data_IF_920504483580
#
_entry.id   IF_920504483580
#
_cell.length_a   1.000
_cell.length_b   1.000
_cell.length_c   1.000
_cell.angle_alpha   90.00
_cell.angle_beta   90.00
_cell.angle_gamma   90.00
#
_symmetry.space_group_name_H-M   'P 1'
#
loop_
_entity.id
_entity.type
_entity.pdbx_description
1 polymer ?
#
# COMPACT_ATOMS: atom_id res chain seq x y z
N UNK A 1 -14.21 0.61 -25.06
CA UNK A 1 -15.11 -0.45 -24.04
C UNK A 1 -14.52 -1.09 -22.73
N UNK A 2 -15.23 -0.40 -21.62
CA UNK A 2 -14.79 -1.19 -19.98
C UNK A 2 -15.63 -2.24 -19.69
N UNK A 3 -15.07 -3.52 -20.27
CA UNK A 3 -15.54 -4.88 -19.87
C UNK A 3 -15.86 -4.49 -18.22
N UNK A 4 -16.87 -4.75 -18.07
CA UNK A 4 -17.07 -4.83 -16.82
C UNK A 4 -17.13 -6.33 -15.96
N UNK A 5 -16.12 -6.65 -15.84
CA UNK A 5 -15.85 -8.31 -15.34
C UNK A 5 -16.77 -8.25 -14.43
N UNK A 6 -17.63 -9.66 -13.91
CA UNK A 6 -18.04 -9.73 -12.92
C UNK A 6 -17.88 -10.21 -12.09
N UNK A 7 -17.80 -9.79 -10.96
CA UNK A 7 -17.06 -10.12 -9.61
C UNK A 7 -17.03 -11.58 -9.20
N UNK A 8 -18.15 -12.00 -9.78
CA UNK A 8 -17.83 -13.86 -9.01
C UNK A 8 -17.18 -14.61 -10.35
N UNK A 9 -16.40 -13.89 -11.27
CA UNK A 9 -15.42 -14.09 -11.94
C UNK A 9 -14.30 -13.95 -11.51
N UNK A 10 -13.64 -13.37 -10.24
CA UNK A 10 -12.84 -13.09 -9.55
C UNK A 10 -12.08 -13.72 -8.97
N UNK A 11 -11.46 -15.04 -9.13
CA UNK A 11 -10.89 -16.04 -8.54
C UNK A 11 -9.79 -15.94 -8.01
N UNK A 12 -9.58 -16.95 -6.92
CA UNK A 12 -7.85 -16.69 -6.43
C UNK A 12 -7.39 -17.16 -7.81
N UNK A 13 -5.56 -16.33 -7.35
CA UNK A 13 -4.37 -16.70 -7.93
C UNK A 13 -4.26 -18.20 -7.35
N UNK A 14 -3.36 -18.57 -9.09
CA UNK A 14 -2.43 -20.00 -8.18
C UNK A 14 -1.64 -19.96 -7.29
N UNK A 15 -1.07 -20.62 -6.47
CA UNK A 15 -0.11 -20.80 -5.73
C UNK A 15 0.97 -21.22 -5.90
N UNK A 16 1.78 -19.48 -5.61
CA UNK A 16 3.53 -19.94 -6.15
C UNK A 16 3.71 -20.89 -5.87
N UNK A 17 5.07 -21.29 -6.32
CA UNK A 17 5.64 -22.63 -5.98
C UNK A 17 6.55 -21.91 -4.66
N UNK A 18 6.24 -22.37 -3.22
CA UNK A 18 7.13 -22.17 -1.60
C UNK A 18 8.75 -21.83 -1.99
N UNK A 19 9.64 -22.92 -3.22
CA UNK A 19 10.77 -22.73 -3.21
C UNK A 19 11.43 -21.30 -3.78
N UNK A 20 10.01 -20.20 -4.75
CA UNK A 20 10.35 -18.83 -5.21
C UNK A 20 9.98 -18.40 -4.75
N UNK A 21 8.72 -18.35 -3.66
CA UNK A 21 9.01 -17.48 -2.20
C UNK A 21 10.42 -17.61 -1.51
N UNK A 22 10.28 -18.44 -0.95
CA UNK A 22 11.71 -18.64 -0.01
C UNK A 22 12.96 -18.01 -0.73
N UNK A 23 13.23 -18.26 -1.81
CA UNK A 23 14.56 -17.68 -2.26
C UNK A 23 14.55 -15.82 -2.30
N UNK A 24 13.20 -15.44 -2.60
CA UNK A 24 12.78 -13.88 -2.72
C UNK A 24 12.90 -13.62 -1.28
N UNK A 25 12.55 -14.36 -0.23
CA UNK A 25 12.63 -14.32 1.34
C UNK A 25 14.16 -14.16 1.24
N UNK A 26 14.69 -15.38 0.84
CA UNK A 26 16.20 -15.20 1.77
C UNK A 26 16.90 -13.82 1.14
N UNK A 27 16.79 -13.30 -0.13
CA UNK A 27 17.39 -12.40 -0.95
C UNK A 27 16.81 -11.30 -0.34
N UNK A 28 15.34 -10.97 0.54
CA UNK A 28 14.85 -9.74 1.02
C UNK A 28 15.72 -9.36 2.15
N UNK A 29 16.20 -11.02 2.99
CA UNK A 29 16.60 -10.49 4.59
C UNK A 29 17.86 -10.02 4.60
N UNK A 30 18.76 -11.04 3.19
CA UNK A 30 20.33 -10.15 2.69
C UNK A 30 19.96 -8.46 2.09
N UNK A 31 18.71 -8.08 1.61
CA UNK A 31 19.05 -7.06 1.08
C UNK A 31 18.51 -5.85 2.17
N UNK A 32 18.13 -6.30 3.36
CA UNK A 32 17.42 -5.45 4.19
C UNK A 32 18.21 -4.36 4.92
N UNK A 33 19.13 -5.05 5.07
CA UNK A 33 20.36 -4.74 6.28
C UNK A 33 21.09 -3.52 5.43
N UNK A 34 21.54 -4.45 4.06
CA UNK A 34 22.28 -2.96 3.29
C UNK A 34 21.68 -1.97 2.48
N UNK A 35 20.33 -2.33 2.73
CA UNK A 35 19.54 -0.98 2.81
C UNK A 35 19.46 -0.25 3.73
N UNK A 36 19.32 -0.77 5.02
CA UNK A 36 19.41 0.14 6.29
C UNK A 36 20.64 0.71 6.57
N UNK A 37 21.91 -0.19 6.47
CA UNK A 37 23.48 0.39 6.40
C UNK A 37 23.35 1.63 5.52
N UNK A 38 22.89 1.29 4.10
CA UNK A 38 22.81 2.77 3.16
C UNK A 38 21.86 3.90 3.67
N UNK A 39 20.68 3.33 4.39
CA UNK A 39 19.56 4.67 4.53
C UNK A 39 20.26 5.20 5.88
N UNK A 40 21.16 4.88 6.85
CA UNK A 40 21.73 5.30 7.99
C UNK A 40 22.72 6.01 7.66
N UNK A 41 23.90 5.36 6.58
CA UNK A 41 24.44 6.53 5.85
C UNK A 41 23.89 7.62 5.10
N UNK A 42 23.23 7.94 4.43
CA UNK A 42 22.20 8.88 3.77
C UNK A 42 21.71 9.87 5.27
N UNK A 43 20.98 9.16 6.21
CA UNK A 43 20.71 9.43 7.28
C UNK A 43 21.58 10.61 8.03
N UNK A 44 22.83 10.23 7.79
CA UNK A 44 23.85 10.45 8.70
C UNK A 44 24.45 11.55 8.17
N UNK A 45 24.74 11.30 6.95
CA UNK A 45 24.92 12.45 5.71
C UNK A 45 24.25 13.93 5.76
N UNK A 46 22.66 13.53 5.93
CA UNK A 46 21.56 14.57 6.03
C UNK A 46 21.57 15.25 7.35
N UNK A 47 22.20 15.12 8.52
CA UNK A 47 21.96 15.09 9.63
C UNK A 47 23.25 16.30 9.66
N UNK A 48 24.79 15.82 9.21
CA UNK A 48 25.69 16.87 8.96
C UNK A 48 25.25 17.86 7.75
N UNK A 49 24.99 17.87 7.02
CA UNK A 49 24.41 18.78 6.24
C UNK A 49 23.34 19.71 6.80
N UNK A 50 22.54 19.28 7.61
CA UNK A 50 21.56 19.82 8.20
C UNK A 50 22.24 20.46 9.79
N UNK A 51 23.19 20.55 10.29
CA UNK A 51 23.93 20.94 11.41
C UNK A 51 25.30 22.26 10.41
N UNK A 52 25.10 22.07 8.94
CA UNK A 52 25.85 23.01 9.09
C UNK A 52 24.25 23.95 8.01
N UNK A 53 23.21 24.02 8.47
CA UNK A 53 22.14 24.26 7.58
C UNK A 53 22.25 25.69 7.59
N UNK A 54 22.33 26.66 9.23
CA UNK A 54 22.60 27.70 9.32
C UNK A 54 23.29 28.91 8.14
N UNK A 55 24.39 27.85 7.57
CA UNK A 55 25.58 28.42 6.87
C UNK A 55 25.20 29.02 5.60
N UNK A 56 24.11 27.30 5.67
CA UNK A 56 23.78 26.96 3.50
C UNK A 56 22.33 27.61 2.88
N UNK A 57 21.42 27.68 4.22
CA UNK A 57 19.90 28.68 3.67
C UNK A 57 20.73 30.26 3.87
N UNK A 58 21.61 30.94 4.22
CA UNK A 58 22.08 31.91 3.60
C UNK A 58 22.07 32.30 2.22
N UNK A 59 22.14 31.15 1.26
CA UNK A 59 22.20 31.40 0.27
C UNK A 59 21.20 30.44 -0.75
N UNK A 60 20.44 29.95 -0.64
CA UNK A 60 19.46 29.39 -1.26
C UNK A 60 18.52 29.07 -0.78
N UNK A 61 16.74 29.95 -1.01
CA UNK A 61 15.67 28.98 -1.10
C UNK A 61 15.27 27.94 -2.46
N UNK A 62 16.12 27.65 -2.95
CA UNK A 62 16.54 26.75 -4.28
C UNK A 62 16.94 25.11 -3.41
N UNK A 63 17.50 25.33 -2.40
CA UNK A 63 18.05 23.85 -1.70
C UNK A 63 16.37 23.66 -0.82
N UNK A 64 16.25 24.37 -0.63
CA UNK A 64 15.13 23.82 0.45
C UNK A 64 14.21 22.83 -0.70
N UNK A 65 13.12 23.81 -1.62
CA UNK A 65 12.84 22.76 -2.63
C UNK A 65 13.30 21.45 -3.35
N UNK A 66 14.79 21.83 -3.08
CA UNK A 66 15.64 20.45 -3.88
C UNK A 66 15.39 19.38 -3.24
N UNK A 67 15.78 19.69 -1.72
CA UNK A 67 15.71 18.82 -0.59
C UNK A 67 14.14 18.08 -0.05
N UNK A 68 13.27 18.93 -0.26
CA UNK A 68 12.00 18.07 -0.49
C UNK A 68 11.51 17.66 -1.71
N UNK A 69 11.93 17.70 -2.86
CA UNK A 69 11.87 17.20 -4.01
C UNK A 69 12.48 15.99 -4.15
N UNK A 70 13.71 15.92 -3.62
CA UNK A 70 14.89 14.74 -3.32
C UNK A 70 14.36 13.42 -2.36
N UNK A 71 13.56 14.19 -1.13
CA UNK A 71 13.02 13.21 -0.34
C UNK A 71 11.86 12.71 -1.16
N UNK A 72 10.78 13.12 -1.56
CA UNK A 72 9.54 12.61 -2.27
C UNK A 72 9.72 11.47 -3.12
N UNK A 73 11.15 11.98 -3.70
CA UNK A 73 11.52 11.00 -5.06
C UNK A 73 12.33 9.73 -4.02
N UNK A 74 13.17 10.12 -3.24
CA UNK A 74 13.22 8.89 -2.50
C UNK A 74 12.76 7.75 -1.87
N UNK A 75 11.26 8.22 -1.33
CA UNK A 75 9.85 7.75 -0.54
C UNK A 75 9.08 7.04 -1.47
N UNK A 76 9.60 7.56 -2.79
CA UNK A 76 8.47 6.59 -4.22
C UNK A 76 9.54 5.58 -4.00
N UNK A 77 11.13 5.80 -4.23
CA UNK A 77 11.85 4.83 -4.63
C UNK A 77 12.29 3.40 -3.40
N UNK A 78 11.82 4.18 -1.74
CA UNK A 78 11.73 3.04 -1.21
C UNK A 78 10.49 1.93 -1.08
N UNK A 79 9.17 2.54 -1.53
CA UNK A 79 8.07 2.27 -1.53
C UNK A 79 8.31 1.34 -2.67
N UNK A 80 8.78 1.29 -3.63
CA UNK A 80 9.14 0.51 -5.03
C UNK A 80 9.57 -0.87 -4.30
N UNK A 81 11.07 -0.79 -3.72
CA UNK A 81 11.97 -1.18 -3.03
C UNK A 81 11.18 -2.37 -2.26
N UNK A 82 10.54 -2.04 -1.49
CA UNK A 82 9.77 -2.51 -0.46
C UNK A 82 8.61 -3.67 -0.82
N UNK A 83 7.83 -3.24 -2.01
CA UNK A 83 7.03 -3.87 -2.89
C UNK A 83 7.70 -4.57 -3.36
N UNK A 84 8.86 -5.30 -3.61
CA UNK A 84 9.63 -6.61 -3.92
C UNK A 84 9.73 -7.47 -2.82
N UNK A 85 9.96 -6.59 -1.64
CA UNK A 85 10.19 -7.52 -0.55
C UNK A 85 8.95 -8.53 0.14
N UNK A 86 8.93 -9.90 0.00
CA UNK A 86 7.99 -10.97 -0.10
C UNK A 86 8.20 -10.88 1.88
N UNK A 87 6.73 -10.79 2.33
CA UNK A 87 7.06 -10.95 3.83
C UNK A 87 6.80 -12.56 4.40
N UNK A 88 7.09 -12.55 5.80
CA UNK A 88 7.28 -13.69 6.45
C UNK A 88 6.04 -14.40 6.70
N UNK A 89 4.57 -13.24 6.62
CA UNK A 89 3.61 -14.20 6.30
C UNK A 89 2.81 -14.61 5.24
N UNK A 90 3.25 -14.17 3.88
CA UNK A 90 3.21 -14.74 2.77
C UNK A 90 3.96 -15.89 2.61
N UNK A 91 5.17 -16.07 2.72
CA UNK A 91 5.77 -17.01 2.82
C UNK A 91 5.27 -18.20 3.73
N UNK A 92 4.54 -18.07 4.90
CA UNK A 92 3.91 -18.79 5.34
C UNK A 92 2.29 -19.15 5.19
N UNK A 93 2.15 -18.25 4.68
CA UNK A 93 0.27 -18.41 4.47
C UNK A 93 -0.25 -18.34 3.14
N UNK A 94 0.64 -18.62 2.29
CA UNK A 94 0.79 -18.84 0.90
C UNK A 94 -0.52 -19.87 0.63
N UNK A 95 -1.67 -19.65 0.22
CA UNK A 95 -2.59 -20.81 -0.12
C UNK A 95 -3.34 -20.87 1.24
N UNK A 96 -3.28 -20.53 1.95
CA UNK A 96 -4.22 -20.50 3.29
C UNK A 96 -5.46 -19.28 3.04
N UNK A 97 -6.10 -20.09 2.91
CA UNK A 97 -7.55 -19.01 2.35
C UNK A 97 -8.46 -18.54 3.83
N UNK A 98 -8.06 -18.94 4.86
CA UNK A 98 -8.82 -18.43 6.37
C UNK A 98 -7.46 -17.01 6.49
N UNK A 99 -6.51 -17.41 6.21
CA UNK A 99 -5.39 -15.83 7.03
C UNK A 99 -5.63 -14.81 5.43
N UNK A 100 -6.26 -15.03 4.32
CA UNK A 100 -6.44 -14.02 3.10
C UNK A 100 -7.54 -13.40 3.53
N UNK A 101 -8.72 -14.50 3.84
CA UNK A 101 -9.95 -13.66 4.47
C UNK A 101 -9.89 -12.68 5.71
N UNK A 102 -9.03 -13.29 6.42
CA UNK A 102 -8.81 -12.45 7.60
C UNK A 102 -7.78 -10.75 7.55
N UNK A 103 -7.40 -10.95 6.74
CA UNK A 103 -6.54 -9.91 5.84
C UNK A 103 -7.68 -8.71 5.30
N UNK A 104 -8.39 -9.23 4.09
CA UNK A 104 -9.73 -8.54 3.37
C UNK A 104 -10.23 -8.10 4.87
N UNK A 105 -11.02 -8.88 5.54
CA UNK A 105 -12.00 -8.52 6.15
C UNK A 105 -11.20 -6.65 7.15
N UNK A 106 -10.03 -7.44 7.82
CA UNK A 106 -9.45 -5.93 8.45
C UNK A 106 -8.99 -4.87 7.30
N UNK A 107 -8.53 -5.08 6.02
CA UNK A 107 -8.57 -3.98 5.27
C UNK A 107 -9.78 -3.05 5.28
N UNK A 108 -10.93 -4.33 4.73
CA UNK A 108 -12.43 -3.19 4.45
C UNK A 108 -12.49 -2.67 5.62
N UNK A 109 -12.31 -3.38 7.04
CA UNK A 109 -12.94 -2.69 8.36
C UNK A 109 -11.88 -1.54 8.82
N UNK A 110 -11.11 -1.74 8.49
CA UNK A 110 -9.92 -0.43 8.51
C UNK A 110 -9.84 0.52 7.56
N UNK A 111 -10.52 0.70 6.24
CA UNK A 111 -10.66 1.56 5.34
C UNK A 111 -12.47 2.19 5.89
N UNK A 112 -13.60 1.57 6.14
CA UNK A 112 -14.58 1.93 6.43
C UNK A 112 -14.32 2.64 7.55
N UNK A 113 -14.21 2.20 8.70
CA UNK A 113 -13.27 2.85 10.29
C UNK A 113 -13.32 4.72 9.72
N UNK A 114 -12.27 4.65 8.85
CA UNK A 114 -11.78 5.43 8.33
C UNK A 114 -12.93 6.62 7.14
N UNK A 115 -13.66 6.13 6.00
CA UNK A 115 -14.20 6.71 5.58
C UNK A 115 -16.00 7.41 6.12
N UNK A 116 -16.15 6.03 7.10
CA UNK A 116 -17.46 6.67 8.35
C UNK A 116 -16.85 7.48 9.57
N UNK A 117 -15.54 8.15 9.61
CA UNK A 117 -15.13 8.84 10.60
C UNK A 117 -15.87 10.34 10.62
N UNK A 118 -16.25 10.40 11.24
CA UNK A 118 -16.88 11.87 11.71
C UNK A 118 -16.18 13.38 11.04
N UNK A 119 -16.62 14.12 10.10
CA UNK A 119 -15.03 15.03 9.23
C UNK A 119 -14.75 15.85 10.47
N UNK A 120 -13.36 15.95 10.77
CA UNK A 120 -13.15 16.81 12.08
C UNK A 120 -12.18 18.07 10.76
N UNK A 121 -13.00 19.20 10.91
CA UNK A 121 -12.15 20.57 10.23
C UNK A 121 -11.04 20.74 10.65
N UNK A 122 -10.13 20.04 11.17
CA UNK A 122 -8.93 20.57 11.72
C UNK A 122 -7.84 19.07 10.92
N UNK A 123 -8.96 18.09 10.55
CA UNK A 123 -8.03 16.46 9.71
C UNK A 123 -8.11 16.48 8.50
N UNK A 124 -7.49 16.01 7.82
CA UNK A 124 -7.74 15.75 5.72
C UNK A 124 -9.23 14.85 6.07
N UNK A 125 -9.93 15.11 5.06
CA UNK A 125 -10.98 14.23 4.51
C UNK A 125 -11.20 13.43 4.83
N UNK A 126 -12.35 12.23 4.74
CA UNK A 126 -12.41 10.87 5.12
C UNK A 126 -11.90 10.64 3.64
N UNK A 127 -10.90 9.20 3.47
CA UNK A 127 -10.80 8.86 2.22
C UNK A 127 -12.31 7.86 1.53
N UNK A 128 -12.34 8.72 0.26
CA UNK A 128 -13.75 8.48 -0.56
C UNK A 128 -13.42 7.49 -1.36
N UNK A 129 -11.62 6.88 -1.99
CA UNK A 129 -11.88 6.03 -2.62
C UNK A 129 -10.44 5.00 -1.58
N UNK A 130 -10.96 3.81 -2.06
CA UNK A 130 -9.76 2.89 -1.39
C UNK A 130 -9.13 1.73 -2.51
N UNK A 131 -8.11 1.40 -2.60
CA UNK A 131 -7.77 0.34 -3.48
C UNK A 131 -6.69 -0.71 -2.44
N UNK A 132 -7.35 -1.73 -2.89
CA UNK A 132 -7.15 -3.15 -1.92
C UNK A 132 -5.71 -3.78 -3.10
N UNK A 133 -5.09 -3.90 -2.40
CA UNK A 133 -4.03 -4.69 -3.63
C UNK A 133 -4.04 -6.21 -3.95
N UNK A 134 -3.65 -6.59 -4.68
CA UNK A 134 -3.94 -8.01 -5.07
C UNK A 134 -3.31 -8.80 -3.72
N UNK A 135 -1.81 -8.32 -3.32
CA UNK A 135 -0.71 -8.99 -2.17
C UNK A 135 -2.22 -9.39 -0.76
N UNK A 136 -3.40 -8.66 -0.66
CA UNK A 136 -4.10 -8.89 0.25
C UNK A 136 -5.29 -9.73 0.03
N UNK A 137 -5.69 -10.75 -1.27
CA UNK A 137 -6.58 -11.28 -1.62
C UNK A 137 -6.31 -12.58 -2.34
N UNK A 138 -4.95 -12.53 -2.63
CA UNK A 138 -4.07 -13.45 -3.70
C UNK A 138 -5.05 -14.96 -3.46
N UNK A 139 -5.29 -14.83 -2.07
CA UNK A 139 -5.20 -16.86 -1.55
C UNK A 139 -6.82 -17.03 -1.51
N UNK A 140 -7.30 -15.69 -1.72
CA UNK A 140 -9.20 -15.54 -1.56
C UNK A 140 -9.70 -15.89 -2.90
N UNK A 141 -8.91 -14.41 -3.64
CA UNK A 141 -10.01 -14.20 -4.99
C UNK A 141 -10.78 -12.87 -4.72
N UNK A 142 -10.40 -11.63 -5.35
CA UNK A 142 -11.28 -10.41 -5.62
C UNK A 142 -12.68 -10.33 -5.30
N UNK A 143 -13.27 -12.08 -5.65
CA UNK A 143 -15.14 -12.06 -5.15
C UNK A 143 -15.23 -11.62 -3.93
N UNK A 144 -14.20 -12.06 -2.86
CA UNK A 144 -14.36 -12.00 -1.76
C UNK A 144 -14.52 -10.52 -1.21
N UNK A 145 -13.46 -9.73 -2.02
CA UNK A 145 -13.40 -8.15 -1.38
C UNK A 145 -14.53 -7.60 -1.67
N UNK A 146 -15.01 -8.11 -3.03
CA UNK A 146 -16.44 -7.69 -3.53
C UNK A 146 -17.52 -7.73 -2.70
N UNK A 147 -17.36 -8.89 -1.99
CA UNK A 147 -18.47 -9.58 -1.28
C UNK A 147 -18.59 -8.73 0.32
N UNK A 148 -17.52 -8.50 0.91
CA UNK A 148 -17.40 -7.82 1.48
C UNK A 148 -17.21 -6.37 1.87
N UNK A 149 -17.07 -6.02 0.42
CA UNK A 149 -17.22 -4.43 0.57
C UNK A 149 -18.37 -3.96 0.57
N UNK A 150 -19.16 -4.76 -0.70
CA UNK A 150 -20.37 -4.51 -0.83
C UNK A 150 -21.87 -5.04 0.67
N UNK A 151 -21.15 -5.32 1.67
CA UNK A 151 -21.90 -5.52 2.39
C UNK A 151 -21.70 -4.83 3.32
N UNK A 152 -20.74 -4.16 3.08
CA UNK A 152 -20.22 -2.43 4.31
C UNK A 152 -20.59 -1.03 3.73
N UNK A 153 -21.15 -1.56 2.37
CA UNK A 153 -21.71 -0.59 1.60
C UNK A 153 -20.63 0.63 0.90
N UNK A 154 -19.63 -0.01 0.02
CA UNK A 154 -19.00 0.14 -0.66
C UNK A 154 -19.28 -0.16 -2.02
N UNK A 155 -18.98 0.58 -3.26
CA UNK A 155 -19.42 0.73 -4.97
C UNK A 155 -18.26 0.51 -4.82
N UNK A 156 -18.16 -0.68 -6.52
CA UNK A 156 -17.02 -0.90 -7.37
C UNK A 156 -16.86 -0.18 -8.17
N UNK A 157 -15.53 0.24 -8.77
CA UNK A 157 -15.28 1.09 -9.32
C UNK A 157 -14.55 0.06 -10.83
N UNK A 158 -14.40 0.60 -11.83
CA UNK A 158 -13.52 -0.32 -13.06
C UNK A 158 -12.02 -0.75 -12.41
N UNK A 159 -11.52 -1.66 -12.28
CA UNK A 159 -10.73 -1.98 -11.76
C UNK A 159 -10.00 -3.52 -12.39
N UNK A 160 -8.67 -3.03 -12.45
CA UNK A 160 -7.71 -4.10 -13.10
C UNK A 160 -7.71 -5.01 -11.45
N UNK A 161 -8.32 -5.82 -11.12
CA UNK A 161 -8.28 -6.94 -10.81
C UNK A 161 -7.06 -8.08 -10.26
N UNK A 162 -6.33 -7.96 -11.42
CA UNK A 162 -4.87 -9.00 -11.37
C UNK A 162 -3.77 -7.66 -10.22
N UNK A 163 -4.52 -7.19 -10.50
CA UNK A 163 -3.36 -5.41 -9.65
C UNK A 163 -3.80 -5.19 -8.18
N UNK A 164 -5.42 -4.85 -8.22
CA UNK A 164 -6.02 -3.86 -6.95
C UNK A 164 -7.38 -4.02 -7.39
N UNK A 165 -8.20 -3.94 -6.24
CA UNK A 165 -9.69 -3.68 -6.60
C UNK A 165 -9.97 -2.34 -5.74
N UNK A 166 -10.96 -1.62 -6.70
CA UNK A 166 -11.22 -0.32 -6.18
C UNK A 166 -12.28 -0.38 -5.91
N UNK A 167 -12.81 0.50 -4.64
CA UNK A 167 -13.39 0.69 -3.95
C UNK A 167 -13.87 2.22 -3.60
N UNK A 168 -15.41 2.27 -3.88
CA UNK A 168 -16.08 3.90 -3.48
C UNK A 168 -16.86 4.16 -2.22
N UNK A 169 -17.13 4.79 -1.49
CA UNK A 169 -17.57 5.24 -0.46
C UNK A 169 -18.74 5.82 -0.99
N UNK A 170 -19.86 5.67 -1.14
CA UNK A 170 -20.95 6.29 -1.89
C UNK A 170 -21.68 7.10 -0.83
N UNK A 171 -21.47 6.84 0.63
CA UNK A 171 -22.33 7.38 1.47
C UNK A 171 -21.39 8.59 1.66
N UNK A 172 -20.34 9.23 0.95
CA UNK A 172 -19.78 10.16 1.11
C UNK A 172 -20.33 11.34 0.05
N UNK A 173 -20.35 10.88 -1.11
CA UNK A 173 -21.28 11.79 -2.02
C UNK A 173 -22.19 12.50 -1.72
N UNK A 174 -23.22 11.76 -0.60
CA UNK A 174 -24.36 12.39 -0.06
C UNK A 174 -24.43 13.58 0.61
N UNK A 175 -23.42 14.37 1.09
CA UNK A 175 -22.89 15.14 2.30
C UNK A 175 -22.47 16.59 1.38
N UNK A 176 -22.24 16.17 -0.28
CA UNK A 176 -21.49 17.32 -1.04
C UNK A 176 -23.29 18.33 -1.29
#
# INVERSE_FOLDING_TARGET
>A
MDVYEAPSTWTAEPVRPQWQLALRFAGSIVWFPVVCVLWGAIAAAFIVVGMFAEVITAFSNTLERGYLGAMDVMLNRVARLASWCVSWPELRHEGDTGFYKARVDKAVAKWTARASAPVDPKKPRPPVECAISLRDYRGVGGWYVAEVALAQGWELRPTDVRREVRLWWSAASKVS
#
